data_IF_016851299481
#
_entry.id   IF_016851299481
#
_cell.length_a   1.000
_cell.length_b   1.000
_cell.length_c   1.000
_cell.angle_alpha   90.00
_cell.angle_beta   90.00
_cell.angle_gamma   90.00
#
_symmetry.space_group_name_H-M   'P 1'
#
loop_
_entity.id
_entity.type
_entity.pdbx_description
1 polymer ?
#
# COMPACT_ATOMS: atom_id res chain seq x y z
N UNK A 1 24.99 -8.16 -6.92
CA UNK A 1 24.51 -6.73 -7.77
C UNK A 1 24.26 -5.42 -6.51
N UNK A 2 23.82 -5.84 -5.27
CA UNK A 2 23.38 -4.76 -4.79
C UNK A 2 24.23 -4.19 -3.87
N UNK A 3 25.22 -5.28 -3.19
CA UNK A 3 26.50 -5.08 -3.01
C UNK A 3 27.54 -4.59 -3.37
N UNK A 4 27.33 -4.11 -4.61
CA UNK A 4 28.33 -3.63 -5.59
C UNK A 4 27.90 -2.61 -6.33
N UNK A 5 26.50 -2.01 -5.48
CA UNK A 5 25.89 -0.35 -5.54
C UNK A 5 26.94 0.34 -4.74
N UNK A 6 27.19 1.73 -4.64
CA UNK A 6 27.56 2.25 -3.51
C UNK A 6 26.57 2.91 -2.72
N UNK A 7 26.90 2.72 -1.27
CA UNK A 7 26.08 3.03 -0.74
C UNK A 7 24.68 1.64 -0.17
N UNK A 8 24.93 0.82 -0.87
CA UNK A 8 23.97 -0.45 -0.79
C UNK A 8 24.78 -1.44 0.45
N UNK A 9 25.78 -1.46 1.88
CA UNK A 9 25.97 -2.25 2.51
C UNK A 9 24.64 -2.85 3.19
N UNK A 10 23.74 -2.18 3.68
CA UNK A 10 22.28 -2.50 4.04
C UNK A 10 21.43 -3.43 3.26
N UNK A 11 21.52 -4.63 2.83
CA UNK A 11 20.46 -4.80 1.86
C UNK A 11 19.42 -4.68 2.34
N UNK A 12 18.88 -4.82 4.15
CA UNK A 12 17.23 -4.78 4.94
C UNK A 12 16.82 -3.61 4.31
N UNK A 13 17.96 -2.12 4.17
CA UNK A 13 17.35 -0.82 4.19
C UNK A 13 17.03 -1.00 2.49
N UNK A 14 17.62 -2.15 1.66
CA UNK A 14 17.58 -1.57 0.31
C UNK A 14 15.82 -1.93 -0.41
N UNK A 15 15.77 -1.25 -1.48
CA UNK A 15 14.26 -1.68 -2.56
C UNK A 15 15.52 -1.81 -3.67
N UNK A 16 15.53 -2.62 -4.49
CA UNK A 16 15.69 -3.06 -6.11
C UNK A 16 14.47 -2.97 -6.62
N UNK A 17 14.87 -1.76 -7.96
CA UNK A 17 13.32 -1.28 -8.97
C UNK A 17 14.02 -1.91 -10.16
N UNK A 18 13.54 -3.23 -10.55
CA UNK A 18 13.64 -3.61 -12.22
C UNK A 18 12.61 -3.32 -12.67
N UNK A 19 13.40 -2.25 -13.97
CA UNK A 19 12.41 -2.25 -14.90
C UNK A 19 13.02 -2.93 -16.19
N UNK A 20 11.50 -3.52 -16.39
CA UNK A 20 11.60 -4.88 -17.96
C UNK A 20 10.84 -4.55 -18.66
N UNK A 21 11.84 -4.31 -19.82
CA UNK A 21 11.22 -4.09 -20.95
C UNK A 21 9.84 -5.38 -21.49
N UNK A 22 8.75 -5.27 -20.95
CA UNK A 22 7.81 -6.47 -21.26
C UNK A 22 6.56 -5.60 -21.39
N UNK A 23 5.41 -6.21 -21.99
CA UNK A 23 4.26 -5.80 -22.32
C UNK A 23 3.72 -6.71 -21.96
N UNK A 24 3.87 -7.97 -21.44
CA UNK A 24 2.81 -9.09 -21.21
C UNK A 24 3.05 -9.49 -19.40
N UNK A 25 3.86 -8.65 -18.42
CA UNK A 25 3.98 -8.99 -17.06
C UNK A 25 3.21 -7.96 -16.65
N UNK A 26 2.59 -8.23 -15.52
CA UNK A 26 1.97 -7.21 -14.58
C UNK A 26 3.01 -7.09 -13.76
N UNK A 27 2.75 -5.38 -12.93
CA UNK A 27 4.04 -5.29 -11.75
C UNK A 27 3.93 -6.65 -10.60
N UNK A 28 4.73 -6.83 -10.08
CA UNK A 28 4.97 -6.94 -9.01
C UNK A 28 6.10 -6.71 -7.93
N UNK A 29 5.82 -7.02 -6.78
CA UNK A 29 6.94 -6.85 -5.64
C UNK A 29 6.80 -7.71 -4.45
N UNK A 30 8.40 -8.46 -4.43
CA UNK A 30 8.71 -9.14 -3.49
C UNK A 30 9.22 -8.20 -2.20
N UNK A 31 8.50 -8.13 -0.79
CA UNK A 31 9.54 -7.41 -0.32
C UNK A 31 9.04 -8.83 1.15
N UNK A 32 10.19 -8.34 2.39
CA UNK A 32 10.44 -8.56 3.89
C UNK A 32 10.14 -7.86 4.95
N UNK A 33 9.74 -8.28 5.80
CA UNK A 33 9.42 -7.97 7.03
C UNK A 33 10.26 -6.80 7.77
N UNK A 34 12.10 -7.10 7.38
CA UNK A 34 13.23 -6.34 7.70
C UNK A 34 12.94 -5.43 6.51
N UNK A 35 12.30 -5.16 5.73
CA UNK A 35 12.92 -3.88 5.00
C UNK A 35 13.10 -3.87 3.58
N UNK A 36 14.00 -5.20 3.31
CA UNK A 36 14.47 -4.99 1.65
C UNK A 36 13.05 -5.44 1.30
N UNK A 37 13.61 -4.87 -0.27
CA UNK A 37 12.36 -5.56 -1.52
C UNK A 37 12.54 -5.59 -2.88
N UNK A 38 12.50 -6.29 -4.26
CA UNK A 38 12.64 -6.22 -5.03
C UNK A 38 11.22 -6.05 -5.71
N UNK A 39 10.87 -4.74 -6.05
CA UNK A 39 9.40 -3.80 -7.26
C UNK A 39 10.12 -4.50 -8.85
N UNK A 40 8.97 -5.25 -9.58
CA UNK A 40 9.11 -5.47 -10.89
C UNK A 40 8.40 -5.04 -11.37
N UNK A 41 8.97 -3.60 -12.02
CA UNK A 41 8.02 -2.85 -13.21
C UNK A 41 7.75 -2.71 -14.67
N UNK A 42 6.84 -3.49 -15.03
CA UNK A 42 6.80 -3.62 -16.40
C UNK A 42 6.70 -2.21 -17.52
N UNK A 43 7.78 -2.15 -18.38
CA UNK A 43 7.61 -1.17 -19.03
C UNK A 43 6.88 -1.50 -20.92
N UNK A 44 5.61 -1.17 -20.53
CA UNK A 44 4.99 -1.35 -22.18
C UNK A 44 5.37 0.00 -23.05
N UNK A 45 5.70 -0.68 -24.52
CA UNK A 45 5.85 -0.22 -25.31
C UNK A 45 4.44 0.62 -26.12
N UNK A 46 5.14 2.01 -26.05
CA UNK A 46 4.70 2.82 -26.97
C UNK A 46 3.34 3.31 -27.43
N UNK A 47 2.46 3.94 -26.14
CA UNK A 47 0.75 4.44 -26.27
C UNK A 47 1.30 5.58 -25.03
N UNK A 48 0.41 6.32 -25.65
CA UNK A 48 0.15 7.87 -25.06
C UNK A 48 -0.50 7.55 -23.24
N UNK A 49 -0.40 6.59 -22.96
CA UNK A 49 -1.11 6.23 -21.95
C UNK A 49 0.17 5.33 -20.37
N UNK A 50 0.92 5.48 -21.80
CA UNK A 50 2.51 4.28 -21.35
C UNK A 50 3.32 5.22 -20.14
N UNK A 51 3.35 6.35 -20.49
CA UNK A 51 4.30 7.28 -18.83
C UNK A 51 3.23 6.47 -18.01
N UNK A 52 2.29 7.37 -17.66
CA UNK A 52 0.89 7.20 -16.72
C UNK A 52 0.89 5.59 -16.34
N UNK A 53 0.85 4.62 -16.66
CA UNK A 53 0.87 3.11 -16.25
C UNK A 53 2.12 2.87 -16.13
N UNK A 54 3.01 3.24 -16.06
CA UNK A 54 4.50 2.84 -15.76
C UNK A 54 4.96 3.43 -14.57
N UNK A 55 4.83 5.03 -14.36
CA UNK A 55 4.34 5.73 -12.85
C UNK A 55 3.70 5.22 -12.32
N UNK A 56 2.49 4.68 -12.53
CA UNK A 56 2.00 4.32 -11.20
C UNK A 56 2.02 2.60 -11.00
N UNK A 57 2.93 1.75 -12.07
CA UNK A 57 3.63 0.58 -11.18
C UNK A 57 4.63 1.05 -10.28
N UNK A 58 5.02 1.84 -11.10
CA UNK A 58 6.73 1.93 -10.18
C UNK A 58 5.96 2.29 -8.53
N UNK A 59 5.22 3.23 -8.31
CA UNK A 59 4.32 4.06 -7.47
C UNK A 59 3.69 2.48 -6.29
N UNK A 60 3.22 1.69 -7.20
CA UNK A 60 1.91 0.98 -6.50
C UNK A 60 3.00 -0.33 -6.35
N UNK A 61 4.46 -0.96 -7.06
CA UNK A 61 5.27 -2.05 -6.34
C UNK A 61 6.21 -1.32 -5.62
N UNK A 62 7.09 -0.50 -5.96
CA UNK A 62 8.09 0.08 -5.40
C UNK A 62 7.47 1.30 -4.50
N UNK A 63 6.94 1.97 -4.35
CA UNK A 63 6.13 2.71 -3.34
C UNK A 63 5.61 2.31 -2.28
N UNK A 64 4.38 1.48 -2.88
CA UNK A 64 3.26 0.67 -1.89
C UNK A 64 4.05 -0.14 -1.26
N UNK A 65 4.23 -1.29 -2.03
CA UNK A 65 4.48 -2.51 -1.55
C UNK A 65 6.05 -2.34 -1.22
N UNK A 66 7.28 -2.16 -1.64
CA UNK A 66 8.38 -2.02 -1.50
C UNK A 66 8.71 -0.89 -0.90
N UNK A 67 8.66 -0.16 -0.64
CA UNK A 67 9.18 1.13 0.48
C UNK A 67 8.06 0.51 1.70
N UNK A 68 6.43 1.45 1.43
CA UNK A 68 5.91 1.39 2.62
C UNK A 68 5.10 0.37 3.09
N UNK A 69 5.63 -1.13 2.48
CA UNK A 69 4.85 -2.44 3.00
C UNK A 69 3.49 -2.66 3.43
N UNK A 70 2.72 -1.40 2.39
CA UNK A 70 1.46 -1.49 1.84
C UNK A 70 0.94 -3.27 1.02
N UNK A 71 -0.42 -3.51 1.50
CA UNK A 71 -1.21 -4.29 1.14
C UNK A 71 -1.77 -3.96 -0.17
N UNK A 72 -2.51 -5.17 -1.33
CA UNK A 72 -2.97 -4.55 -2.17
C UNK A 72 -4.30 -4.43 -1.32
N UNK A 73 -5.07 -3.37 -2.04
CA UNK A 73 -6.83 -3.08 -1.79
C UNK A 73 -7.33 -3.48 -2.44
N UNK A 74 -7.58 -3.78 -3.56
CA UNK A 74 -8.29 -4.43 -4.86
C UNK A 74 -8.71 -6.11 -4.75
N UNK A 75 -9.98 -6.52 -5.21
CA UNK A 75 -10.32 -7.98 -5.28
C UNK A 75 -9.94 -8.96 -6.53
N UNK A 76 -9.99 -10.09 -5.87
CA UNK A 76 -9.63 -11.21 -6.73
C UNK A 76 -11.21 -12.12 -6.41
N UNK A 77 -11.23 -12.01 -4.92
CA UNK A 77 -12.36 -13.02 -4.64
C UNK A 77 -13.96 -12.19 -4.39
N UNK A 78 -14.39 -11.31 -4.74
CA UNK A 78 -15.19 -10.50 -4.29
C UNK A 78 -16.44 -10.77 -3.65
N UNK A 79 -16.91 -12.24 -3.35
CA UNK A 79 -17.74 -13.21 -2.50
C UNK A 79 -16.84 -13.65 -1.55
N UNK A 80 -15.82 -13.98 -1.19
CA UNK A 80 -15.12 -15.06 -0.45
C UNK A 80 -14.50 -14.00 0.45
N UNK A 81 -14.67 -14.97 1.91
CA UNK A 81 -14.04 -14.10 3.02
C UNK A 81 -12.75 -14.55 3.31
N UNK A 82 -11.70 -13.98 3.85
CA UNK A 82 -10.61 -14.27 4.77
C UNK A 82 -10.77 -15.32 5.52
N UNK A 83 -11.76 -15.93 6.20
CA UNK A 83 -11.97 -16.73 7.42
C UNK A 83 -12.41 -17.93 6.69
N UNK A 84 -12.33 -17.98 5.48
CA UNK A 84 -13.06 -19.08 4.37
C UNK A 84 -12.09 -19.97 4.49
N UNK A 85 -12.60 -21.60 4.59
CA UNK A 85 -11.85 -22.48 5.29
C UNK A 85 -11.17 -23.67 4.37
N UNK A 86 -10.64 -22.74 2.91
CA UNK A 86 -10.20 -23.66 1.89
C UNK A 86 -8.12 -23.35 2.31
N UNK A 87 -7.33 -24.29 1.19
CA UNK A 87 -6.39 -24.06 1.67
C UNK A 87 -5.44 -22.63 1.23
N UNK A 88 -5.53 -22.53 0.29
CA UNK A 88 -5.86 -21.01 -0.34
C UNK A 88 -6.08 -19.94 0.94
N UNK A 89 -6.58 -19.98 0.72
CA UNK A 89 -7.63 -19.06 2.06
C UNK A 89 -6.80 -18.90 3.64
N UNK A 90 -6.48 -20.47 3.77
CA UNK A 90 -5.73 -20.21 5.06
C UNK A 90 -4.25 -19.43 5.43
N UNK A 91 -3.80 -20.00 3.65
CA UNK A 91 -2.56 -19.64 3.47
C UNK A 91 -1.97 -17.88 3.05
N UNK A 92 -3.20 -17.31 2.38
CA UNK A 92 -3.04 -16.06 2.84
C UNK A 92 -3.80 -15.39 4.07
N UNK A 93 -4.47 -15.83 4.70
CA UNK A 93 -4.65 -15.25 6.18
C UNK A 93 -3.50 -15.34 6.84
N UNK A 94 -2.36 -16.33 6.89
CA UNK A 94 -1.32 -16.86 7.61
C UNK A 94 -0.30 -15.92 6.98
N UNK A 95 0.07 -15.64 5.87
CA UNK A 95 0.62 -14.34 5.55
C UNK A 95 0.33 -12.72 6.28
N UNK A 96 -0.97 -12.84 5.96
CA UNK A 96 -1.72 -11.62 6.57
C UNK A 96 -1.49 -11.20 7.99
N UNK A 97 -1.40 -12.62 8.74
CA UNK A 97 -0.97 -11.98 10.06
C UNK A 97 0.06 -12.01 10.01
N UNK A 98 0.80 -12.57 9.74
CA UNK A 98 2.48 -12.59 9.64
C UNK A 98 2.93 -11.07 9.48
N UNK A 99 2.36 -10.76 7.98
CA UNK A 99 2.77 -9.60 7.84
C UNK A 99 2.17 -8.14 8.87
N UNK A 100 0.70 -8.48 9.42
CA UNK A 100 0.38 -7.57 10.44
C UNK A 100 1.42 -7.36 11.68
N UNK A 101 1.77 -8.72 12.46
CA UNK A 101 2.52 -9.19 13.56
C UNK A 101 4.07 -8.21 13.14
N UNK A 102 4.14 -8.38 11.88
CA UNK A 102 5.29 -7.28 11.55
C UNK A 102 5.34 -5.88 11.25
N UNK A 103 4.53 -5.37 11.24
CA UNK A 103 3.94 -3.93 11.62
C UNK A 103 3.71 -3.55 9.84
N UNK A 104 3.28 -4.53 9.01
CA UNK A 104 3.30 -3.77 7.80
C UNK A 104 1.79 -3.89 7.51
N UNK A 105 1.44 -3.53 6.33
CA UNK A 105 -0.35 -3.46 5.83
C UNK A 105 -1.02 -2.54 6.44
N UNK A 106 -0.61 -1.42 6.76
CA UNK A 106 -0.86 -0.24 7.34
C UNK A 106 -2.35 -0.11 6.74
N UNK A 107 -2.74 -0.02 5.65
CA UNK A 107 -3.58 0.36 4.73
C UNK A 107 -4.94 -0.66 4.76
N UNK A 108 -4.98 -2.22 5.13
CA UNK A 108 -5.62 -2.99 5.67
C UNK A 108 -6.14 -3.36 6.87
N UNK A 109 -7.57 -3.45 7.30
CA UNK A 109 -7.64 -4.21 8.47
C UNK A 109 -8.38 -5.36 8.38
N UNK A 110 -8.81 -6.33 9.55
CA UNK A 110 -9.54 -6.94 9.50
C UNK A 110 -10.93 -6.87 10.39
N UNK A 111 -10.96 -5.64 11.20
CA UNK A 111 -12.10 -4.92 11.81
C UNK A 111 -12.64 -3.64 10.64
N UNK A 112 -13.75 -3.48 10.77
CA UNK A 112 -14.77 -2.14 10.55
C UNK A 112 -15.36 -1.11 11.77
N UNK A 113 -14.67 -2.06 13.31
CA UNK A 113 -15.32 -1.39 14.41
C UNK A 113 -14.17 0.07 14.65
N UNK A 114 -15.24 1.14 14.73
CA UNK A 114 -14.56 2.92 14.65
C UNK A 114 -13.67 2.78 15.61
N UNK A 115 -13.42 1.78 16.88
CA UNK A 115 -12.62 2.25 17.98
C UNK A 115 -11.27 1.33 17.88
N UNK A 116 -11.36 0.50 16.78
CA UNK A 116 -10.27 -0.57 16.75
C UNK A 116 -9.67 -0.26 15.29
N UNK A 117 -10.34 -0.02 14.68
CA UNK A 117 -9.68 -0.14 13.03
C UNK A 117 -8.12 0.83 13.41
N UNK A 118 -7.26 0.30 12.71
CA UNK A 118 -5.68 0.94 12.35
C UNK A 118 -5.76 2.26 12.32
N UNK A 119 -6.76 2.96 11.58
CA UNK A 119 -6.41 4.48 10.92
C UNK A 119 -7.39 5.36 11.59
N UNK A 120 -8.20 4.89 12.69
CA UNK A 120 -9.06 5.56 13.54
C UNK A 120 -8.60 7.09 14.25
N UNK A 121 -7.38 6.86 14.28
CA UNK A 121 -7.06 8.63 15.04
C UNK A 121 -6.74 9.62 13.84
N UNK A 122 -7.02 8.86 12.89
CA UNK A 122 -7.23 10.22 11.71
C UNK A 122 -8.67 10.57 11.71
N UNK A 123 -9.77 9.89 11.63
CA UNK A 123 -11.33 10.58 11.41
C UNK A 123 -11.56 11.16 12.99
N UNK A 124 -11.04 10.83 14.18
CA UNK A 124 -11.89 10.55 15.62
C UNK A 124 -10.83 11.62 16.03
N UNK A 125 -9.60 12.29 15.60
CA UNK A 125 -9.00 13.41 15.99
C UNK A 125 -9.10 14.53 15.42
N UNK A 126 -9.25 14.67 13.82
CA UNK A 126 -9.61 15.11 12.68
C UNK A 126 -10.55 15.24 11.99
N UNK A 127 -11.78 14.57 12.43
CA UNK A 127 -12.83 14.41 11.26
C UNK A 127 -13.04 16.01 10.07
N UNK A 128 -12.77 16.56 10.31
CA UNK A 128 -13.17 17.37 9.28
C UNK A 128 -12.21 17.64 8.02
N UNK A 129 -10.27 17.03 8.35
CA UNK A 129 -10.03 16.89 7.32
C UNK A 129 -10.27 15.49 6.69
N UNK A 130 -10.34 14.09 7.67
CA UNK A 130 -10.06 12.67 7.08
C UNK A 130 -12.02 12.14 7.03
N UNK A 131 -13.21 13.48 7.05
CA UNK A 131 -14.09 12.71 6.91
C UNK A 131 -14.64 12.01 5.58
N UNK A 132 -13.57 11.37 5.17
CA UNK A 132 -13.68 10.43 3.88
C UNK A 132 -13.18 9.06 4.22
N UNK A 133 -12.09 9.12 5.23
CA UNK A 133 -11.58 7.96 6.08
C UNK A 133 -12.93 7.06 6.56
N UNK A 134 -12.45 5.73 5.97
CA UNK A 134 -13.80 5.13 6.94
C UNK A 134 -13.73 3.52 6.66
N UNK A 135 -14.31 2.93 6.99
CA UNK A 135 -13.69 1.28 6.62
C UNK A 135 -14.85 0.58 5.49
N UNK A 136 -14.21 0.81 4.79
CA UNK A 136 -14.96 -0.23 3.13
C UNK A 136 -14.46 -0.90 2.97
N UNK A 137 -15.53 -2.03 3.17
CA UNK A 137 -15.52 -3.54 2.70
C UNK A 137 -14.90 -4.09 1.77
N UNK A 138 -13.75 -5.17 2.15
CA UNK A 138 -13.03 -5.76 0.53
C UNK A 138 -11.76 -5.05 0.55
N UNK A 139 -10.34 -5.78 0.63
CA UNK A 139 -9.44 -5.84 0.56
C UNK A 139 -8.84 -6.70 0.67
N UNK A 140 -7.38 -6.92 0.17
CA UNK A 140 -6.43 -8.01 0.43
C UNK A 140 -6.95 -9.06 -0.28
N UNK A 141 -7.23 -8.66 -1.60
CA UNK A 141 -7.91 -9.78 -2.42
C UNK A 141 -9.44 -10.47 -2.28
N UNK A 142 -9.99 -10.41 -1.03
CA UNK A 142 -11.38 -10.94 -0.47
C UNK A 142 -12.26 -9.64 -0.01
N UNK A 143 -13.56 -10.20 -0.77
CA UNK A 143 -14.44 -9.15 -0.36
C UNK A 143 -15.35 -8.99 0.78
N UNK A 144 -15.00 -10.00 1.27
CA UNK A 144 -15.56 -10.00 3.17
C UNK A 144 -14.78 -10.25 4.08
N UNK A 145 -14.94 -9.64 5.68
CA UNK A 145 -14.21 -9.45 6.23
C UNK A 145 -12.81 -9.05 6.28
N UNK A 146 -12.51 -8.01 5.37
CA UNK A 146 -11.44 -7.55 4.75
C UNK A 146 -11.75 -5.99 5.05
N UNK A 147 -11.14 -4.95 5.09
CA UNK A 147 -11.27 -3.64 5.21
C UNK A 147 -10.41 -2.54 4.87
N UNK A 148 -10.44 -2.01 3.86
CA UNK A 148 -9.68 -0.68 3.57
C UNK A 148 -10.47 0.61 3.83
N UNK A 149 -9.37 1.56 3.82
CA UNK A 149 -9.81 2.94 4.22
C UNK A 149 -10.85 4.02 3.77
N UNK A 150 -10.58 3.77 2.38
CA UNK A 150 -11.32 4.72 0.96
C UNK A 150 -11.41 3.48 0.37
N UNK A 151 -12.36 4.45 -0.57
CA UNK A 151 -13.16 3.43 -1.87
C UNK A 151 -11.82 3.36 -3.25
N UNK A 152 -11.37 4.05 -3.04
CA UNK A 152 -10.18 4.06 -4.30
C UNK A 152 -8.77 4.80 -3.77
N UNK A 153 -7.79 3.71 -4.16
CA UNK A 153 -6.13 4.57 -4.22
C UNK A 153 -5.31 4.02 -5.44
N UNK A 154 -4.19 3.96 -5.02
CA UNK A 154 -2.79 3.54 -5.85
C UNK A 154 -2.81 2.54 -5.91
N UNK A 155 -3.39 1.29 -4.27
CA UNK A 155 -3.35 0.02 -4.08
C UNK A 155 -4.43 -0.87 -4.54
N UNK A 156 -5.54 0.00 -5.40
CA UNK A 156 -6.80 -0.58 -5.89
C UNK A 156 -6.43 -0.90 -7.36
N UNK A 157 -6.31 1.08 -7.94
CA UNK A 157 -6.92 0.80 -9.62
C UNK A 157 -5.79 1.41 -9.78
N UNK A 158 -4.04 1.15 -9.21
CA UNK A 158 -2.67 2.13 -10.04
C UNK A 158 -2.86 3.80 -10.28
N UNK A 159 -3.75 4.57 -9.33
CA UNK A 159 -3.65 5.92 -9.21
C UNK A 159 -2.81 6.59 -8.78
N UNK A 160 -2.67 7.75 -9.09
CA UNK A 160 -1.18 8.36 -8.44
C UNK A 160 -1.89 9.07 -7.09
N UNK A 161 -2.93 8.41 -6.51
CA UNK A 161 -3.04 8.98 -5.08
C UNK A 161 -2.78 7.63 -3.93
N UNK A 162 -2.04 7.86 -2.98
CA UNK A 162 -2.17 7.15 -2.00
C UNK A 162 -3.40 7.63 -1.04
N UNK A 163 -4.25 6.63 0.03
CA UNK A 163 -5.20 7.12 0.79
C UNK A 163 -4.57 7.35 2.09
N UNK A 164 -4.91 8.08 3.27
CA UNK A 164 -4.44 9.04 4.40
C UNK A 164 -3.89 7.55 5.04
N UNK A 165 -4.14 6.71 5.63
CA UNK A 165 -3.48 5.65 5.75
C UNK A 165 -2.00 5.29 5.19
N UNK A 166 -2.44 4.80 4.15
CA UNK A 166 -0.54 4.19 3.03
C UNK A 166 0.08 5.77 3.32
N UNK A 167 -0.49 7.26 3.23
CA UNK A 167 0.27 8.32 3.10
C UNK A 167 1.27 8.58 4.17
N UNK A 168 0.37 7.98 5.46
CA UNK A 168 0.68 8.28 7.03
C UNK A 168 1.70 6.94 7.17
N UNK A 169 1.56 5.90 6.53
CA UNK A 169 2.96 4.72 6.20
C UNK A 169 4.00 5.24 5.58
N UNK A 170 3.67 5.31 4.66
CA UNK A 170 4.72 6.33 4.21
C UNK A 170 5.88 7.41 4.76
N UNK A 171 5.15 8.25 5.58
CA UNK A 171 5.86 9.23 6.08
C UNK A 171 6.76 8.68 7.25
N UNK A 172 5.76 7.63 8.01
CA UNK A 172 6.55 6.64 9.53
C UNK A 172 7.86 5.94 8.50
N UNK A 173 7.63 5.47 8.05
CA UNK A 173 8.95 4.90 6.76
C UNK A 173 10.13 5.80 6.92
N UNK A 174 9.81 6.92 6.09
CA UNK A 174 10.43 8.17 6.11
C UNK A 174 11.39 8.43 7.47
N UNK A 175 11.00 9.07 8.08
CA UNK A 175 10.99 9.13 9.55
C UNK A 175 11.98 8.13 10.59
N UNK A 176 11.66 6.81 10.08
CA UNK A 176 12.24 5.49 10.94
C UNK A 176 13.57 5.51 10.19
N UNK A 177 13.70 5.54 9.03
CA UNK A 177 14.68 5.54 8.16
C UNK A 177 15.51 6.73 8.41
N UNK A 178 15.70 7.76 8.54
CA UNK A 178 16.03 9.33 8.63
C UNK A 178 16.27 9.22 10.34
N UNK A 179 16.08 8.32 11.14
CA UNK A 179 16.48 8.25 12.44
C UNK A 179 15.83 9.43 13.34
N UNK A 180 14.36 9.98 12.72
CA UNK A 180 13.62 10.77 13.06
C UNK A 180 12.45 10.42 13.55
N UNK A 181 12.15 10.96 15.12
CA UNK A 181 10.30 10.75 15.40
C UNK A 181 9.16 10.68 14.92
N UNK A 182 8.36 10.26 14.62
CA UNK A 182 7.13 10.02 13.55
C UNK A 182 5.97 10.98 15.02
N UNK A 183 5.44 11.85 14.42
CA UNK A 183 4.39 12.67 14.92
C UNK A 183 3.26 12.84 14.41
N UNK A 184 1.97 12.50 14.36
CA UNK A 184 0.42 12.92 14.50
C UNK A 184 0.24 13.82 13.80
N UNK A 185 0.41 14.81 14.59
CA UNK A 185 0.24 16.24 14.32
C UNK A 185 0.56 16.88 13.20
N UNK A 186 1.89 16.53 13.14
CA UNK A 186 3.05 17.09 12.16
C UNK A 186 2.54 16.21 10.61
N UNK A 187 2.59 15.19 11.12
CA UNK A 187 1.87 14.45 9.59
C UNK A 187 0.55 15.26 9.11
N UNK A 188 -0.30 15.37 10.25
CA UNK A 188 -1.82 16.14 9.72
C UNK A 188 -1.43 17.49 9.12
N UNK A 189 -0.48 18.34 9.66
CA UNK A 189 -0.62 19.93 9.16
C UNK A 189 0.32 19.90 8.44
N UNK A 190 1.13 18.33 7.51
CA UNK A 190 1.43 18.57 6.55
C UNK A 190 0.91 17.85 5.06
N UNK A 191 0.51 16.98 5.76
CA UNK A 191 -0.54 16.48 4.56
C UNK A 191 -1.59 17.46 3.64
N UNK A 192 -1.20 17.79 3.16
CA UNK A 192 -1.38 18.49 1.84
C UNK A 192 -2.10 18.11 0.51
N UNK A 193 -3.63 17.65 0.45
CA UNK A 193 -4.04 17.19 -0.70
C UNK A 193 -4.27 17.84 -1.67
N UNK A 194 -3.78 18.39 -3.03
CA UNK A 194 -3.89 19.47 -4.33
C UNK A 194 -5.25 18.75 -4.82
N UNK A 195 -5.77 17.80 -4.57
CA UNK A 195 -6.84 16.87 -5.48
C UNK A 195 -7.27 16.10 -4.78
N UNK A 196 -8.38 15.87 -3.88
CA UNK A 196 -8.72 14.94 -3.21
C UNK A 196 -10.18 14.48 -3.44
N UNK A 197 -10.59 12.96 -3.06
CA UNK A 197 -9.96 11.83 -3.84
C UNK A 197 -10.09 11.90 -5.32
N UNK A 198 -9.35 11.90 -6.26
CA UNK A 198 -9.98 11.63 -7.59
C UNK A 198 -11.67 10.85 -8.01
N UNK A 199 -12.83 11.77 -7.93
CA UNK A 199 -13.80 11.49 -7.76
C UNK A 199 -14.51 10.63 -9.13
N UNK A 200 -13.29 10.23 -9.71
CA UNK A 200 -14.14 10.03 -11.43
C UNK A 200 -12.92 9.26 -12.39
N UNK A 201 -12.30 8.43 -11.25
CA UNK A 201 -11.51 7.23 -11.75
C UNK A 201 -11.46 5.88 -11.57
N UNK A 202 -12.84 6.08 -11.69
CA UNK A 202 -14.06 4.52 -12.02
C UNK A 202 -14.32 3.83 -13.40
N UNK A 203 -13.50 3.75 -14.30
CA UNK A 203 -13.77 2.97 -15.39
C UNK A 203 -13.43 1.00 -14.63
#
# INVERSE_FOLDING_TARGET
YCKMAPNCDDIDKTLVVLMVNASRVAGYCHFWIQGRAIALCPVKPKTTAFNKQFENTVLHEAGGHGFAKLADEYLKYAKKSINANDAATISDKKNLEAGLKGGMFANVDTTNHPDRVKWRELYQKYPEKYKYVRSVEGAYYYGLDMFRPEPNSCMINNIKYYNAPSRMAIVKRIKFLAGETFSLEDFVANDKLLNFPPQNEVE
#
